data_IF_024143696365
#
_entry.id   IF_024143696365
#
_cell.length_a   1.000
_cell.length_b   1.000
_cell.length_c   1.000
_cell.angle_alpha   90.00
_cell.angle_beta   90.00
_cell.angle_gamma   90.00
#
_symmetry.space_group_name_H-M   'P 1'
#
loop_
_entity.id
_entity.type
_entity.pdbx_description
1 polymer ?
#
# COMPACT_ATOMS: atom_id res chain seq x y z
N UNK A 1 2.45 12.95 21.70
CA UNK A 1 1.73 12.18 20.53
C UNK A 1 2.28 11.93 19.85
N UNK A 2 2.96 12.91 18.71
CA UNK A 2 3.81 12.53 17.51
C UNK A 2 4.53 11.91 17.75
N UNK A 3 5.62 11.67 18.73
CA UNK A 3 6.93 10.85 19.71
C UNK A 3 6.24 9.36 19.65
N UNK A 4 5.20 9.48 20.56
CA UNK A 4 4.58 8.29 20.83
C UNK A 4 4.09 7.30 19.93
N UNK A 5 3.50 7.94 18.49
CA UNK A 5 3.11 7.37 17.48
C UNK A 5 4.20 6.88 16.60
N UNK A 6 5.77 7.85 16.43
CA UNK A 6 6.66 7.87 15.72
C UNK A 6 7.35 6.09 16.47
N UNK A 7 7.50 6.35 17.83
CA UNK A 7 8.41 5.13 18.19
C UNK A 7 7.36 3.97 18.41
N UNK A 8 5.87 3.88 18.45
CA UNK A 8 5.13 2.76 18.29
C UNK A 8 4.99 2.11 17.24
N UNK A 9 5.46 2.81 15.86
CA UNK A 9 5.85 2.27 14.60
C UNK A 9 6.70 2.42 13.76
N UNK A 10 8.06 2.25 14.76
CA UNK A 10 9.70 3.05 13.94
C UNK A 10 9.85 1.93 12.52
N UNK A 11 9.58 0.72 12.98
CA UNK A 11 9.73 -0.18 12.29
C UNK A 11 9.05 -0.19 10.85
N UNK A 12 7.69 0.19 11.15
CA UNK A 12 7.20 0.44 9.97
C UNK A 12 7.34 1.71 9.08
N UNK A 13 7.77 2.87 9.51
CA UNK A 13 8.61 3.83 8.84
C UNK A 13 9.89 3.96 8.87
N UNK A 14 10.82 2.88 9.00
CA UNK A 14 11.57 2.30 8.37
C UNK A 14 11.80 1.73 7.07
N UNK A 15 10.80 0.74 7.07
CA UNK A 15 10.35 0.14 5.80
C UNK A 15 10.08 1.25 5.11
N UNK A 16 8.85 2.17 5.29
CA UNK A 16 8.48 2.87 4.22
C UNK A 16 9.61 3.71 3.27
N UNK A 17 10.47 4.04 4.48
CA UNK A 17 11.64 4.98 4.01
C UNK A 17 12.52 4.69 3.49
N UNK A 18 12.99 2.93 3.75
CA UNK A 18 14.10 2.04 3.14
C UNK A 18 13.30 1.74 1.34
N UNK A 19 11.73 1.80 1.59
CA UNK A 19 11.06 1.26 0.11
C UNK A 19 10.61 2.55 -0.94
N UNK A 20 10.50 3.82 -0.23
CA UNK A 20 11.25 5.04 -0.63
C UNK A 20 12.20 5.46 -1.61
N UNK A 21 13.11 4.99 -0.90
CA UNK A 21 14.92 5.03 -1.20
C UNK A 21 14.98 4.21 -2.51
N UNK A 22 14.59 2.92 -2.59
CA UNK A 22 14.39 2.29 -3.14
C UNK A 22 13.62 2.22 -4.84
N UNK A 23 12.89 3.08 -4.66
CA UNK A 23 11.69 3.78 -5.60
C UNK A 23 10.56 3.04 -5.89
N UNK A 24 10.01 2.62 -4.72
CA UNK A 24 8.92 2.74 -4.14
C UNK A 24 7.64 3.77 -5.03
N UNK A 25 6.78 3.28 -5.57
CA UNK A 25 5.83 4.21 -5.68
C UNK A 25 5.11 4.51 -4.96
N UNK A 26 4.67 4.34 -4.01
CA UNK A 26 4.14 5.32 -2.57
C UNK A 26 4.87 5.94 -1.77
N UNK A 27 6.28 6.76 -2.08
CA UNK A 27 6.96 6.78 -1.65
C UNK A 27 6.38 8.29 -0.88
N UNK A 28 5.19 8.73 -1.27
CA UNK A 28 4.56 10.02 -0.78
C UNK A 28 4.09 9.83 1.22
N UNK A 29 4.09 8.47 1.08
CA UNK A 29 4.05 8.02 2.69
C UNK A 29 4.88 8.35 3.58
N UNK A 30 6.48 9.14 2.80
CA UNK A 30 7.41 9.27 3.70
C UNK A 30 6.89 10.81 4.18
N UNK A 31 6.59 11.83 3.68
CA UNK A 31 5.97 12.90 3.96
C UNK A 31 4.84 13.15 4.98
N UNK A 32 3.88 12.16 4.62
CA UNK A 32 2.77 12.06 5.51
C UNK A 32 2.61 12.34 6.78
N UNK A 33 3.43 11.78 8.11
CA UNK A 33 3.56 13.08 8.75
C UNK A 33 3.72 13.79 9.32
N UNK A 34 4.64 14.82 7.92
CA UNK A 34 4.81 15.95 8.50
C UNK A 34 4.00 17.00 7.64
N UNK A 35 3.06 16.50 7.22
CA UNK A 35 1.39 16.85 6.36
C UNK A 35 0.60 16.53 7.80
N UNK A 36 0.17 15.53 8.49
CA UNK A 36 -0.41 15.43 9.56
C UNK A 36 -0.08 16.29 10.80
N UNK A 37 1.20 16.90 10.98
CA UNK A 37 1.57 17.67 12.33
C UNK A 37 1.34 19.38 11.57
N UNK A 38 1.22 19.41 10.36
CA UNK A 38 1.13 20.75 9.68
C UNK A 38 -0.33 21.01 9.98
N UNK A 39 -0.66 19.98 9.73
CA UNK A 39 -2.83 20.11 10.24
C UNK A 39 -3.04 20.55 11.16
N UNK A 40 -2.24 19.07 12.03
CA UNK A 40 -2.41 19.59 13.51
C UNK A 40 -2.36 21.06 14.12
N UNK A 41 -1.16 21.48 14.12
CA UNK A 41 -0.64 22.74 13.90
C UNK A 41 -1.79 23.74 13.75
N UNK A 42 -3.20 23.57 12.92
CA UNK A 42 -3.79 24.39 12.24
C UNK A 42 -4.80 24.52 13.98
N UNK A 43 -4.93 23.16 14.08
CA UNK A 43 -5.95 23.68 15.42
C UNK A 43 -5.49 24.20 16.73
N UNK A 44 -5.75 25.72 16.88
CA UNK A 44 -5.13 26.27 17.82
C UNK A 44 -6.17 26.22 18.66
N UNK A 45 -7.57 25.35 19.29
CA UNK A 45 -8.92 25.83 19.70
C UNK A 45 -8.39 25.42 21.56
N UNK A 46 -8.64 26.52 22.37
CA UNK A 46 -9.17 26.41 23.74
C UNK A 46 -10.22 25.44 24.05
N UNK A 47 -9.68 23.85 24.67
CA UNK A 47 -11.01 23.31 24.74
C UNK A 47 -11.17 23.93 26.67
N UNK A 48 -12.16 24.24 26.73
CA UNK A 48 -12.93 24.88 28.05
C UNK A 48 -13.80 23.77 28.16
N UNK A 49 -13.21 22.95 28.91
CA UNK A 49 -14.11 21.89 29.05
C UNK A 49 -13.17 21.04 30.07
N UNK A 50 -13.66 20.49 31.49
CA UNK A 50 -13.21 19.77 32.10
C UNK A 50 -13.55 18.68 31.55
N UNK A 51 -12.78 17.99 31.00
CA UNK A 51 -13.16 16.21 30.64
C UNK A 51 -13.23 15.57 32.09
N UNK A 52 -14.70 14.83 31.68
CA UNK A 52 -14.27 13.75 32.35
C UNK A 52 -13.28 12.88 32.09
N UNK A 53 -12.30 12.80 33.26
CA UNK A 53 -11.33 12.11 32.78
C UNK A 53 -11.26 10.44 32.46
N UNK A 54 -12.45 10.06 33.01
CA UNK A 54 -12.60 8.55 33.08
C UNK A 54 -13.56 8.31 31.59
N UNK A 55 -14.34 9.18 31.29
CA UNK A 55 -15.24 8.71 29.94
C UNK A 55 -14.36 8.64 28.78
N UNK A 56 -13.33 10.00 28.75
CA UNK A 56 -12.27 9.79 27.42
C UNK A 56 -11.98 8.48 27.60
N UNK A 57 -11.04 7.95 28.54
CA UNK A 57 -10.52 6.86 28.71
C UNK A 57 -11.21 5.05 28.65
N UNK A 58 -12.56 4.97 29.02
CA UNK A 58 -13.20 4.24 28.33
C UNK A 58 -13.30 4.49 26.82
N UNK A 59 -13.73 5.58 26.12
CA UNK A 59 -13.51 5.62 24.76
C UNK A 59 -12.21 5.63 24.44
N UNK A 60 -11.57 6.27 24.65
CA UNK A 60 -10.00 5.82 23.86
C UNK A 60 -9.72 4.13 23.79
N UNK A 61 -10.34 3.63 25.02
CA UNK A 61 -10.25 2.07 25.04
C UNK A 61 -10.59 1.44 24.14
N UNK A 62 -12.34 1.71 23.87
CA UNK A 62 -12.86 1.03 23.45
C UNK A 62 -12.53 1.45 21.40
N UNK A 63 -12.35 2.58 21.26
CA UNK A 63 -11.87 2.53 20.23
C UNK A 63 -10.93 2.11 19.55
N UNK A 64 -9.81 1.65 20.61
CA UNK A 64 -8.57 1.17 20.26
C UNK A 64 -8.50 -0.29 20.37
N UNK A 65 -9.40 -0.64 21.35
CA UNK A 65 -9.32 -2.33 21.03
C UNK A 65 -10.73 -2.61 19.84
N UNK A 66 -11.38 -2.21 19.67
CA UNK A 66 -12.45 -2.28 18.33
C UNK A 66 -11.71 -1.75 17.33
N UNK A 67 -11.26 -0.97 16.91
CA UNK A 67 -10.86 -0.59 16.01
C UNK A 67 -9.41 -1.24 15.88
N UNK A 68 -8.46 -1.53 16.25
CA UNK A 68 -7.32 -2.57 16.28
C UNK A 68 -7.92 -4.13 16.10
N UNK A 69 -8.79 -4.34 16.51
CA UNK A 69 -9.27 -5.70 16.55
C UNK A 69 -9.98 -5.49 15.15
N UNK A 70 -11.01 -5.00 14.70
CA UNK A 70 -11.10 -4.41 13.24
C UNK A 70 -10.30 -4.80 11.98
N UNK A 71 -8.97 -3.98 12.30
CA UNK A 71 -7.74 -4.27 11.41
C UNK A 71 -7.46 -5.49 11.56
N UNK A 72 -7.30 -5.95 12.73
CA UNK A 72 -6.44 -7.49 13.13
C UNK A 72 -7.66 -8.40 11.99
N UNK A 73 -8.95 -8.54 12.46
CA UNK A 73 -9.98 -9.52 11.90
C UNK A 73 -9.65 -9.03 9.93
N UNK A 74 -9.98 -7.83 9.43
CA UNK A 74 -9.85 -7.66 8.19
C UNK A 74 -8.57 -8.30 7.75
N UNK A 75 -7.58 -7.88 8.29
CA UNK A 75 -5.72 -8.65 7.84
C UNK A 75 -6.05 -10.31 7.56
N UNK A 76 -7.11 -10.38 8.98
CA UNK A 76 -6.78 -12.39 8.61
C UNK A 76 -8.13 -12.66 7.77
N UNK A 77 -9.26 -11.84 7.73
CA UNK A 77 -10.17 -12.63 6.83
C UNK A 77 -9.83 -11.90 4.92
N UNK A 78 -9.09 -10.95 4.88
CA UNK A 78 -8.93 -10.43 3.47
C UNK A 78 -7.88 -10.12 3.34
N UNK A 79 -6.40 -10.93 3.30
CA UNK A 79 -5.05 -10.68 3.46
C UNK A 79 -4.68 -9.84 1.66
N UNK A 80 -4.82 -10.14 0.82
CA UNK A 80 -4.78 -9.38 0.05
C UNK A 80 -5.23 -7.98 -0.36
N UNK A 81 -6.66 -7.76 -0.17
CA UNK A 81 -7.05 -6.41 0.17
C UNK A 81 -6.33 -5.73 1.53
N UNK A 82 -6.07 -6.15 2.59
CA UNK A 82 -5.31 -5.65 3.67
C UNK A 82 -4.22 -5.27 3.16
N UNK A 83 -3.86 -5.90 2.14
CA UNK A 83 -2.12 -5.52 2.25
C UNK A 83 -2.05 -4.50 0.85
N UNK A 84 -3.00 -4.44 -0.11
CA UNK A 84 -3.20 -3.40 -1.06
C UNK A 84 -3.28 -2.11 -0.15
N UNK A 85 -4.65 -2.09 0.42
CA UNK A 85 -4.69 -0.95 0.96
C UNK A 85 -3.75 -0.61 2.28
N UNK A 86 -2.71 -1.46 2.62
CA UNK A 86 -2.24 -1.45 3.81
C UNK A 86 -2.39 -0.85 4.92
N UNK A 87 -3.55 -1.56 5.10
CA UNK A 87 -4.70 -1.56 6.70
C UNK A 87 -3.75 -1.34 7.94
N UNK A 88 -2.54 -2.02 8.03
CA UNK A 88 -1.65 -1.69 8.91
C UNK A 88 -1.45 -0.03 9.49
N UNK A 89 -1.70 0.71 8.16
CA UNK A 89 -1.15 2.38 8.16
C UNK A 89 -2.40 2.96 8.95
N UNK A 90 -3.78 1.58 9.07
CA UNK A 90 -4.30 2.45 9.84
C UNK A 90 -4.75 2.57 11.52
N UNK A 91 -3.69 1.60 11.64
CA UNK A 91 -3.58 1.31 13.09
C UNK A 91 -2.47 2.31 13.70
N UNK A 92 -1.76 3.00 12.67
CA UNK A 92 -1.21 4.22 13.22
C UNK A 92 -2.14 5.13 13.74
N UNK A 93 -3.39 5.29 12.71
CA UNK A 93 -4.36 6.51 13.03
C UNK A 93 -5.46 6.18 14.55
N UNK A 94 -5.48 5.10 14.31
CA UNK A 94 -6.36 4.39 15.66
C UNK A 94 -5.02 4.63 16.64
N UNK A 95 -4.15 4.79 17.19
CA UNK A 95 -3.13 4.70 17.69
C UNK A 95 -3.37 6.35 18.24
N UNK A 96 -2.88 7.06 17.29
CA UNK A 96 -3.01 8.36 17.06
C UNK A 96 -4.17 8.89 18.20
N UNK A 97 -5.40 9.01 17.44
CA UNK A 97 -6.53 9.12 18.08
C UNK A 97 -6.60 8.82 19.34
N UNK A 98 -6.57 7.68 19.68
CA UNK A 98 -6.57 7.30 20.90
C UNK A 98 -5.75 7.92 22.31
N UNK A 99 -4.15 8.21 21.30
CA UNK A 99 -3.40 9.43 22.05
C UNK A 99 -4.00 10.59 22.33
N UNK A 100 -5.34 11.58 21.07
CA UNK A 100 -5.45 12.48 21.52
C UNK A 100 -6.38 12.49 22.42
N UNK A 101 -7.91 11.24 22.31
CA UNK A 101 -8.45 11.71 23.69
C UNK A 101 -8.00 11.46 24.71
N UNK A 102 -6.94 10.55 24.87
CA UNK A 102 -6.33 10.36 26.41
C UNK A 102 -5.51 11.67 26.76
N UNK A 103 -4.87 12.32 25.88
CA UNK A 103 -4.46 13.62 26.23
C UNK A 103 -4.84 14.66 26.20
N UNK A 104 -5.87 14.70 25.55
CA UNK A 104 -7.00 16.14 24.93
C UNK A 104 -8.48 16.08 25.35
N UNK A 105 -8.87 14.84 25.64
CA UNK A 105 -10.12 14.88 25.66
C UNK A 105 -10.91 14.64 24.08
N UNK A 106 -12.16 13.89 24.44
CA UNK A 106 -12.95 13.30 23.52
C UNK A 106 -12.98 14.69 22.36
N UNK A 107 -13.74 15.53 22.98
CA UNK A 107 -14.34 16.85 22.59
C UNK A 107 -13.54 17.46 21.30
N UNK A 108 -11.92 17.31 21.53
CA UNK A 108 -10.82 17.74 21.12
C UNK A 108 -10.27 16.96 20.23
N UNK A 109 -10.74 15.87 19.82
CA UNK A 109 -10.49 14.57 19.00
C UNK A 109 -11.33 15.07 18.13
N UNK A 110 -12.74 15.25 18.20
CA UNK A 110 -13.79 15.46 17.31
C UNK A 110 -13.51 16.92 16.62
N UNK A 111 -13.06 17.93 17.26
CA UNK A 111 -12.79 19.00 16.37
C UNK A 111 -11.63 18.85 15.28
N UNK A 112 -10.83 17.45 15.60
CA UNK A 112 -10.03 17.02 14.48
C UNK A 112 -10.26 16.30 13.26
N UNK A 113 -11.54 16.29 13.51
CA UNK A 113 -11.99 15.56 12.38
C UNK A 113 -11.82 15.40 11.10
N UNK A 114 -11.39 16.43 10.40
CA UNK A 114 -10.73 16.94 9.55
C UNK A 114 -9.44 16.22 8.90
N UNK A 115 -8.37 16.07 9.96
CA UNK A 115 -6.80 15.58 10.19
C UNK A 115 -7.38 14.25 9.99
N UNK A 116 -8.14 13.41 10.50
CA UNK A 116 -8.70 12.13 10.59
C UNK A 116 -8.55 11.83 9.68
N UNK A 117 -9.84 12.17 8.44
CA UNK A 117 -10.44 12.00 7.48
C UNK A 117 -9.17 12.16 6.03
N UNK A 118 -8.25 13.11 6.44
CA UNK A 118 -7.28 13.24 5.95
C UNK A 118 -6.19 12.23 5.68
N UNK A 119 -5.85 11.84 7.11
CA UNK A 119 -4.84 10.56 7.28
C UNK A 119 -5.70 9.24 6.73
N UNK A 120 -6.93 9.22 7.24
CA UNK A 120 -8.05 7.76 6.43
C UNK A 120 -7.73 7.81 4.90
N UNK A 121 -8.04 8.83 4.44
CA UNK A 121 -7.31 8.44 3.00
C UNK A 121 -6.01 8.77 2.44
N UNK A 122 -5.52 8.99 3.00
CA UNK A 122 -4.14 9.73 2.77
C UNK A 122 -3.22 7.67 3.34
N UNK A 123 -3.32 7.23 4.55
CA UNK A 123 -2.09 6.32 5.21
C UNK A 123 -2.73 5.45 4.08
N UNK A 124 -3.60 5.23 3.04
CA UNK A 124 -3.91 4.00 2.72
C UNK A 124 -3.20 4.40 1.18
N UNK A 125 -2.24 3.75 0.75
CA UNK A 125 -1.88 3.87 -0.79
C UNK A 125 -2.80 3.93 -1.98
N UNK A 126 -4.32 3.14 -1.99
CA UNK A 126 -5.21 2.84 -3.16
C UNK A 126 -5.42 3.89 -4.02
N UNK A 127 -6.24 5.40 -2.93
CA UNK A 127 -6.39 6.30 -3.64
C UNK A 127 -5.92 7.28 -4.59
N UNK A 128 -4.09 7.29 -4.10
CA UNK A 128 -2.86 7.87 -4.29
C UNK A 128 -2.94 6.88 -6.31
N UNK A 129 -2.32 5.80 -5.45
CA UNK A 129 -2.33 5.24 -6.96
C UNK A 129 -3.40 4.64 -7.96
N UNK A 130 -4.13 4.99 -7.25
CA UNK A 130 -5.87 4.87 -8.40
C UNK A 130 -5.51 6.47 -9.00
N UNK A 131 -5.80 7.96 -8.16
CA UNK A 131 -5.00 9.06 -9.01
C UNK A 131 -4.19 9.28 -10.26
N UNK A 132 -3.15 8.49 -9.64
CA UNK A 132 -1.72 8.30 -10.57
C UNK A 132 -1.79 7.41 -11.56
N UNK A 133 -2.71 6.83 -11.62
CA UNK A 133 -2.69 5.10 -12.64
C UNK A 133 -4.34 6.37 -13.23
N UNK A 134 -5.07 6.58 -12.96
CA UNK A 134 -5.73 7.62 -14.03
C UNK A 134 -5.28 8.55 -14.52
N UNK A 135 -4.05 8.97 -14.43
CA UNK A 135 -3.36 10.27 -14.90
C UNK A 135 -2.22 9.88 -15.86
N UNK A 136 -2.21 8.72 -15.94
CA UNK A 136 -1.14 7.74 -16.83
C UNK A 136 0.00 7.12 -15.93
N UNK A 137 0.36 6.86 -15.00
CA UNK A 137 1.06 6.66 -14.11
C UNK A 137 2.59 6.47 -14.17
N UNK A 138 2.72 7.74 -14.64
CA UNK A 138 4.17 8.38 -14.83
C UNK A 138 4.88 8.63 -13.50
N UNK A 139 6.22 8.87 -13.30
CA UNK A 139 7.16 9.57 -12.13
C UNK A 139 6.28 10.95 -11.88
N UNK A 140 5.65 11.76 -13.24
CA UNK A 140 5.55 12.49 -13.38
C UNK A 140 4.27 13.03 -12.78
N UNK A 141 3.03 12.13 -12.87
CA UNK A 141 1.77 11.84 -12.43
C UNK A 141 1.65 11.70 -11.36
N UNK A 142 2.69 10.85 -10.57
CA UNK A 142 3.30 10.83 -9.16
C UNK A 142 3.36 11.65 -8.11
N UNK A 143 4.17 12.59 -8.27
CA UNK A 143 4.33 13.89 -8.13
C UNK A 143 3.63 14.76 -7.77
N UNK A 144 2.65 14.84 -9.08
CA UNK A 144 1.46 15.86 -8.94
C UNK A 144 0.40 15.46 -8.17
N UNK A 145 -0.01 13.99 -7.75
CA UNK A 145 -0.75 13.47 -7.18
C UNK A 145 -0.24 13.67 -5.84
N UNK A 146 0.95 13.89 -4.98
CA UNK A 146 1.51 13.92 -3.66
C UNK A 146 1.51 15.82 -3.65
N UNK A 147 1.66 16.46 -4.86
CA UNK A 147 1.94 17.81 -4.66
C UNK A 147 0.61 18.40 -4.32
N UNK A 148 -0.65 17.60 -4.70
CA UNK A 148 -2.31 18.17 -4.46
C UNK A 148 -2.49 17.62 -2.80
N UNK A 149 -1.86 16.67 -2.96
CA UNK A 149 -2.18 15.84 -1.54
C UNK A 149 -1.87 16.80 -0.19
N UNK A 150 -0.03 17.43 -0.55
CA UNK A 150 0.52 18.39 0.31
C UNK A 150 -0.30 20.01 0.24
N UNK A 151 -1.01 20.42 -0.76
CA UNK A 151 -1.49 21.47 -0.71
C UNK A 151 -2.94 21.23 -0.32
N UNK A 152 -3.06 19.78 0.15
CA UNK A 152 -4.84 19.65 0.47
C UNK A 152 -4.19 19.82 2.36
N UNK A 153 -3.50 19.34 2.86
CA UNK A 153 -2.70 19.83 3.92
C UNK A 153 -2.39 21.70 4.22
N UNK A 154 -2.13 22.35 3.06
CA UNK A 154 -2.08 23.59 3.60
C UNK A 154 -3.50 24.08 3.78
N UNK A 155 -4.46 23.53 2.65
CA UNK A 155 -5.72 24.45 2.96
C UNK A 155 -6.16 23.86 4.51
N UNK A 156 -6.16 23.04 4.54
CA UNK A 156 -6.19 22.15 6.21
C UNK A 156 -5.93 22.92 7.11
N UNK A 157 -4.33 22.90 6.81
CA UNK A 157 -3.51 23.76 7.92
C UNK A 157 -3.85 24.99 8.45
N UNK A 158 -4.15 25.82 7.49
CA UNK A 158 -4.58 27.43 7.33
C UNK A 158 -5.75 28.03 7.24
N UNK A 159 -6.60 26.73 8.11
CA UNK A 159 -8.27 26.80 8.47
C UNK A 159 -8.73 28.04 9.29
N UNK A 160 -7.62 28.65 10.40
CA UNK A 160 -8.04 29.62 10.75
C UNK A 160 -7.99 31.43 10.06
N UNK A 161 -7.09 31.01 8.96
CA UNK A 161 -7.20 31.76 7.75
C UNK A 161 -8.68 32.29 7.14
N UNK A 162 -8.61 33.45 6.61
CA UNK A 162 -10.24 34.06 5.89
C UNK A 162 -10.27 32.97 4.43
N UNK A 163 -11.19 32.51 4.20
CA UNK A 163 -11.10 31.62 2.90
C UNK A 163 -10.12 31.93 1.65
N UNK A 164 -10.26 33.51 1.34
CA UNK A 164 -9.31 33.67 0.23
C UNK A 164 -8.17 33.55 0.45
N UNK A 165 -7.29 33.86 1.60
CA UNK A 165 -5.88 33.58 1.96
C UNK A 165 -5.57 31.44 2.59
N UNK A 166 -7.12 31.08 2.45
CA UNK A 166 -6.31 29.35 2.36
C UNK A 166 -6.13 29.27 1.19
N UNK A 167 -7.27 29.72 -0.19
CA UNK A 167 -7.07 29.28 -1.09
C UNK A 167 -5.74 29.73 -1.73
N UNK A 168 -5.51 31.32 -1.45
CA UNK A 168 -4.09 31.90 -2.18
C UNK A 168 -3.00 31.15 -1.73
N UNK A 169 -2.94 30.72 -0.02
CA UNK A 169 -1.87 30.02 0.29
C UNK A 169 -1.53 28.70 -0.70
N UNK A 170 -2.64 28.13 -1.06
CA UNK A 170 -2.87 26.57 -1.41
C UNK A 170 -2.28 26.57 -3.01
N UNK A 171 -3.16 27.60 -3.34
CA UNK A 171 -2.55 27.74 -4.98
C UNK A 171 -1.26 28.44 -5.18
N UNK A 172 -0.68 28.92 -4.64
CA UNK A 172 0.96 29.43 -4.19
C UNK A 172 1.94 27.67 -4.09
N UNK A 173 1.06 27.08 -3.02
CA UNK A 173 1.95 25.80 -2.68
C UNK A 173 1.71 24.90 -4.36
N UNK A 174 0.70 24.72 -5.09
CA UNK A 174 0.70 24.22 -5.98
C UNK A 174 1.57 24.89 -6.78
N UNK A 175 1.41 26.14 -7.17
CA UNK A 175 2.06 27.07 -8.40
C UNK A 175 4.00 27.02 -8.05
N UNK A 176 4.31 26.50 -6.75
CA UNK A 176 5.50 26.65 -6.54
C UNK A 176 5.88 25.03 -6.67
N UNK A 177 5.28 24.11 -6.83
CA UNK A 177 5.72 23.02 -6.48
C UNK A 177 5.38 22.72 -8.21
N UNK A 178 4.64 23.00 -8.82
CA UNK A 178 4.64 22.46 -10.77
C UNK A 178 6.12 22.67 -11.37
N UNK A 179 6.85 23.66 -11.13
CA UNK A 179 8.52 23.46 -11.89
C UNK A 179 9.13 22.23 -11.24
N UNK A 180 9.16 22.19 -9.88
CA UNK A 180 10.23 21.25 -9.67
C UNK A 180 9.29 20.06 -10.27
N UNK A 181 8.52 19.26 -10.16
CA UNK A 181 7.48 18.18 -10.74
C UNK A 181 7.90 18.09 -11.94
N UNK A 182 7.68 19.21 -12.87
CA UNK A 182 8.13 18.65 -14.25
C UNK A 182 9.73 18.73 -14.43
N UNK A 183 10.36 19.35 -13.65
CA UNK A 183 11.72 19.35 -14.16
C UNK A 183 12.57 18.43 -13.27
N UNK A 184 12.21 17.79 -12.19
CA UNK A 184 13.16 16.90 -11.43
C UNK A 184 12.51 15.91 -11.28
N UNK A 185 11.40 15.00 -12.03
CA UNK A 185 10.41 13.76 -11.94
C UNK A 185 11.69 12.40 -11.86
N UNK A 186 12.74 12.53 -12.56
CA UNK A 186 13.81 11.83 -12.61
C UNK A 186 14.38 11.30 -11.00
N UNK A 187 13.93 12.37 -10.28
CA UNK A 187 14.29 11.99 -8.55
C UNK A 187 13.16 12.19 -8.04
N UNK A 188 12.68 11.00 -7.94
CA UNK A 188 11.41 10.96 -7.88
C UNK A 188 11.31 11.05 -6.18
N UNK A 189 11.75 10.64 -5.41
CA UNK A 189 12.03 10.62 -3.60
C UNK A 189 12.05 12.16 -3.30
N UNK A 190 13.48 13.06 -3.89
CA UNK A 190 13.50 14.18 -3.50
C UNK A 190 12.22 15.03 -3.87
N UNK A 191 12.10 14.89 -4.92
CA UNK A 191 10.48 16.05 -5.78
C UNK A 191 9.73 15.47 -4.87
N UNK A 192 9.62 14.40 -4.62
CA UNK A 192 8.26 14.50 -3.58
C UNK A 192 8.50 15.06 -1.86
N UNK A 193 9.68 14.73 -0.94
CA UNK A 193 9.94 15.30 -0.39
C UNK A 193 9.82 16.80 -0.52
N UNK A 194 10.21 17.61 -1.44
CA UNK A 194 10.30 19.06 -1.16
C UNK A 194 8.68 19.54 -2.11
N UNK A 195 8.08 18.74 -3.05
CA UNK A 195 7.06 19.40 -3.50
C UNK A 195 5.72 19.07 -2.44
N UNK A 196 5.62 17.94 -1.81
CA UNK A 196 4.71 17.53 -0.69
C UNK A 196 5.10 17.63 0.77
N UNK A 197 6.40 17.98 0.99
CA UNK A 197 6.65 18.36 2.39
C UNK A 197 7.53 19.15 2.69
N UNK A 198 8.22 19.66 2.12
CA UNK A 198 8.60 21.31 2.10
C UNK A 198 8.07 22.55 1.92
N UNK A 199 7.46 22.64 0.53
CA UNK A 199 6.57 23.35 0.12
C UNK A 199 5.48 23.99 0.97
N UNK A 200 4.31 22.88 1.13
CA UNK A 200 3.39 23.08 1.74
C UNK A 200 3.87 23.94 3.64
N UNK A 201 5.08 23.31 4.04
CA UNK A 201 5.09 23.92 5.24
C UNK A 201 5.55 25.28 5.35
N UNK A 202 6.54 25.80 4.22
CA UNK A 202 7.09 26.74 3.62
C UNK A 202 5.57 27.66 3.58
N UNK A 203 4.53 27.07 2.48
CA UNK A 203 3.17 27.91 2.04
C UNK A 203 2.46 28.23 3.97
N UNK A 204 2.72 27.31 4.68
CA UNK A 204 1.80 27.63 5.84
C UNK A 204 2.34 28.73 6.94
N UNK A 205 3.87 28.79 6.69
CA UNK A 205 4.73 29.84 7.85
C UNK A 205 4.27 31.07 6.92
N UNK A 206 4.55 30.70 5.80
CA UNK A 206 4.53 32.30 5.17
C UNK A 206 3.07 33.35 5.30
N UNK A 207 1.87 32.61 4.84
CA UNK A 207 0.66 32.61 4.79
C UNK A 207 0.59 33.15 6.45
N UNK A 208 1.20 32.59 7.51
CA UNK A 208 1.00 32.53 9.03
C UNK A 208 1.72 34.21 9.38
N UNK A 209 2.53 34.42 8.54
CA UNK A 209 3.31 35.20 8.81
C UNK A 209 3.07 37.00 8.25
N UNK A 210 2.33 36.76 6.78
CA UNK A 210 1.76 38.07 6.60
C UNK A 210 0.97 38.47 7.41
N UNK A 211 0.86 39.60 8.16
CA UNK A 211 0.59 40.51 8.84
C UNK A 211 -1.09 40.95 8.00
N UNK A 212 -2.07 40.58 9.40
CA UNK A 212 -3.84 40.49 9.17
C UNK A 212 -3.85 42.66 9.59
N UNK A 213 -3.74 42.94 8.36
CA UNK A 213 -4.27 44.43 8.77
C UNK A 213 -5.50 44.69 8.93
N UNK A 214 -6.34 44.23 9.40
CA UNK A 214 -7.65 44.03 9.55
C UNK A 214 -8.12 43.87 11.34
N UNK A 215 -7.55 43.12 12.41
CA UNK A 215 -7.60 42.99 13.39
C UNK A 215 -6.46 42.62 14.40
N UNK A 216 -5.95 43.77 14.71
CA UNK A 216 -5.58 44.15 16.40
C UNK A 216 -6.40 44.54 16.92
N UNK A 217 -7.62 43.31 17.65
CA UNK A 217 -8.61 43.55 18.44
C UNK A 217 -8.18 43.19 19.68
N UNK A 218 -7.07 44.35 20.51
CA UNK A 218 -6.42 44.23 21.86
C UNK A 218 -7.28 43.33 23.04
N UNK A 219 -8.28 43.18 22.86
CA UNK A 219 -8.95 42.30 24.19
C UNK A 219 -9.48 40.62 23.27
N UNK A 220 -8.56 40.11 22.29
CA UNK A 220 -8.08 39.00 22.16
C UNK A 220 -6.67 38.53 23.20
N UNK A 221 -7.92 38.16 24.28
CA UNK A 221 -6.83 37.09 24.95
C UNK A 221 -5.45 36.31 24.87
N UNK A 222 -4.69 35.83 25.26
CA UNK A 222 -3.30 34.89 24.50
C UNK A 222 -4.41 33.73 24.48
N UNK A 223 -4.38 32.93 23.29
CA UNK A 223 -5.19 31.90 22.92
C UNK A 223 -4.24 30.55 24.04
N UNK A 224 -4.79 30.12 25.21
CA UNK A 224 -3.86 29.25 26.21
C UNK A 224 -4.14 28.03 25.17
N UNK A 225 -3.22 26.96 24.93
CA UNK A 225 -2.45 25.82 24.35
C UNK A 225 -3.39 25.20 25.30
N UNK A 226 -3.69 24.25 24.72
CA UNK A 226 -4.57 23.01 25.40
C UNK A 226 -3.52 22.29 25.99
N UNK A 227 -3.66 21.99 27.28
CA UNK A 227 -2.36 21.31 28.32
C UNK A 227 -2.87 19.86 28.47
N UNK A 228 -2.23 19.14 27.96
CA UNK A 228 -2.13 17.29 27.72
C UNK A 228 -2.50 17.41 29.24
N UNK A 229 -2.96 16.17 29.83
CA UNK A 229 -3.42 15.57 30.60
C UNK A 229 -2.01 14.75 31.23
N UNK A 230 -0.84 15.33 32.31
CA UNK A 230 0.26 14.65 32.54
C UNK A 230 -0.03 13.78 33.58
N UNK A 231 -0.59 13.16 34.03
CA UNK A 231 -1.22 12.02 34.98
C UNK A 231 0.21 11.51 34.98
N UNK A 232 0.81 10.67 35.86
CA UNK A 232 2.06 9.74 35.74
C UNK A 232 1.50 8.29 35.47
N UNK A 233 0.28 7.92 35.93
CA UNK A 233 -0.48 7.27 35.39
C UNK A 233 -1.01 6.78 33.67
N UNK A 234 -1.18 8.35 33.02
CA UNK A 234 -1.49 8.69 31.65
C UNK A 234 0.10 8.13 30.89
N UNK A 235 1.17 8.80 31.45
CA UNK A 235 2.03 8.69 30.79
C UNK A 235 2.25 7.25 30.46
N UNK A 236 2.61 6.49 31.74
CA UNK A 236 2.58 5.25 32.13
C UNK A 236 2.28 4.17 30.60
N UNK A 237 0.07 4.15 30.88
CA UNK A 237 -0.22 3.43 29.72
C UNK A 237 0.14 3.78 28.32
N UNK A 238 0.02 4.85 27.96
CA UNK A 238 0.56 5.40 26.63
C UNK A 238 1.93 4.93 26.51
N UNK A 239 2.96 4.94 27.59
CA UNK A 239 4.32 4.46 27.00
C UNK A 239 3.87 2.36 27.40
N UNK A 240 3.37 1.91 27.88
CA UNK A 240 3.20 0.53 27.86
C UNK A 240 2.99 0.00 26.42
N UNK A 241 1.31 0.79 26.21
CA UNK A 241 0.83 0.77 24.90
C UNK A 241 1.65 1.36 23.71
N UNK A 242 2.36 1.98 23.11
CA UNK A 242 3.60 2.14 22.45
C UNK A 242 4.75 0.91 23.27
N UNK A 243 5.56 0.42 23.56
CA UNK A 243 5.65 -0.89 23.81
C UNK A 243 5.61 -2.32 23.44
N UNK A 244 4.33 -2.28 23.83
CA UNK A 244 3.69 -3.44 22.82
C UNK A 244 3.13 -3.32 20.99
N UNK A 245 2.74 -1.76 20.71
CA UNK A 245 2.56 -1.84 19.50
C UNK A 245 4.45 -2.19 18.81
N UNK A 246 5.34 -1.51 19.73
CA UNK A 246 6.17 -1.33 18.64
C UNK A 246 6.84 -2.95 18.84
N UNK A 247 6.64 -3.76 19.70
CA UNK A 247 6.85 -5.03 19.62
C UNK A 247 6.17 -5.90 19.08
N UNK A 248 5.00 -5.59 18.73
CA UNK A 248 4.32 -6.51 17.76
C UNK A 248 4.59 -6.22 16.04
N UNK A 249 5.22 -4.43 15.55
CA UNK A 249 5.59 -4.35 14.49
C UNK A 249 7.16 -4.99 14.13
N UNK A 250 8.16 -5.75 15.08
CA UNK A 250 8.97 -5.86 15.38
C UNK A 250 9.13 -7.59 14.39
N UNK A 251 7.68 -8.13 14.51
CA UNK A 251 7.98 -9.69 14.06
C UNK A 251 7.58 -9.60 12.63
N UNK A 252 7.48 -8.71 11.64
CA UNK A 252 7.37 -8.54 10.10
C UNK A 252 8.50 -8.92 9.58
N UNK A 253 8.10 -9.98 8.94
CA UNK A 253 8.61 -11.25 8.55
C UNK A 253 9.28 -10.73 7.50
N UNK A 254 10.85 -10.55 7.16
CA UNK A 254 11.69 -10.10 5.91
C UNK A 254 11.53 -10.73 4.63
N UNK A 255 11.37 -10.48 3.77
CA UNK A 255 10.79 -10.98 2.33
C UNK A 255 12.81 -11.86 2.08
N UNK A 256 12.18 -13.22 0.92
CA UNK A 256 13.34 -13.71 1.24
C UNK A 256 13.92 -13.27 -0.47
N UNK A 257 15.20 -13.32 0.04
CA UNK A 257 15.82 -12.33 -1.36
C UNK A 257 15.64 -12.71 -2.82
N UNK A 258 15.36 -12.08 -3.50
CA UNK A 258 15.07 -12.78 -5.10
C UNK A 258 16.50 -12.99 -5.87
N UNK A 259 16.22 -14.67 -5.93
CA UNK A 259 17.00 -15.68 -6.70
C UNK A 259 17.37 -15.11 -8.15
N UNK A 260 18.90 -14.24 -8.30
CA UNK A 260 19.22 -14.37 -9.96
C UNK A 260 19.20 -15.79 -10.46
N UNK A 261 19.14 -15.19 -11.96
CA UNK A 261 18.56 -16.06 -12.74
C UNK A 261 19.26 -15.32 -14.26
N UNK A 262 19.60 -16.06 -15.50
CA UNK A 262 19.82 -15.81 -16.35
C UNK A 262 18.58 -15.04 -16.94
N UNK A 263 18.72 -13.66 -18.03
CA UNK A 263 18.08 -12.98 -18.88
C UNK A 263 17.36 -13.81 -19.64
N UNK A 264 17.70 -14.86 -20.00
CA UNK A 264 17.26 -15.71 -21.56
C UNK A 264 16.50 -16.62 -20.84
N UNK A 265 16.14 -16.63 -19.85
CA UNK A 265 15.74 -17.86 -19.17
C UNK A 265 14.07 -18.48 -19.85
N UNK A 266 13.45 -17.33 -20.40
CA UNK A 266 12.64 -17.38 -20.87
C UNK A 266 12.07 -17.78 -22.41
N UNK A 267 13.31 -18.01 -23.29
CA UNK A 267 13.98 -18.83 -24.15
C UNK A 267 13.94 -19.82 -24.05
N UNK A 268 15.08 -20.10 -23.32
CA UNK A 268 15.67 -21.39 -22.97
C UNK A 268 14.12 -22.16 -22.44
N UNK A 269 13.10 -21.95 -21.67
CA UNK A 269 12.12 -22.58 -21.27
C UNK A 269 11.54 -23.28 -22.32
N UNK A 270 11.39 -22.71 -23.38
CA UNK A 270 10.44 -23.09 -24.35
C UNK A 270 9.07 -22.29 -24.45
N UNK A 271 9.18 -21.64 -23.70
CA UNK A 271 7.66 -20.34 -23.67
C UNK A 271 7.35 -19.52 -24.64
N UNK A 272 6.41 -19.44 -25.20
CA UNK A 272 5.91 -18.73 -26.40
C UNK A 272 5.16 -17.54 -25.90
N UNK A 273 5.52 -16.17 -26.39
CA UNK A 273 5.06 -15.65 -26.06
C UNK A 273 3.32 -15.07 -26.71
N UNK A 274 2.60 -15.36 -25.94
CA UNK A 274 1.14 -15.07 -26.20
C UNK A 274 0.71 -13.57 -26.44
N UNK A 275 1.09 -12.95 -25.36
CA UNK A 275 0.14 -11.52 -24.93
C UNK A 275 1.47 -10.60 -24.45
N UNK A 276 0.85 -9.09 -24.64
CA UNK A 276 1.78 -8.41 -23.80
C UNK A 276 0.39 -7.69 -22.99
N UNK A 277 0.62 -7.07 -22.06
CA UNK A 277 -0.73 -5.72 -20.87
C UNK A 277 0.23 -4.87 -20.62
N UNK A 278 -0.50 -4.28 -21.42
CA UNK A 278 0.40 -2.63 -21.20
C UNK A 278 -0.33 -1.63 -20.59
N UNK A 279 -2.09 -2.03 -19.19
CA UNK A 279 -2.40 -1.79 -18.33
C UNK A 279 -1.36 -1.48 -17.40
N UNK A 280 -0.12 -2.54 -17.33
CA UNK A 280 0.54 -2.65 -16.16
C UNK A 280 1.68 -1.22 -15.46
N UNK A 281 1.69 -0.31 -16.97
CA UNK A 281 2.66 0.64 -16.90
C UNK A 281 2.20 1.76 -16.12
N UNK A 282 0.88 1.75 -16.13
CA UNK A 282 0.08 3.10 -14.87
C UNK A 282 0.06 2.57 -13.35
N UNK A 283 0.49 1.22 -13.03
CA UNK A 283 0.69 1.25 -11.76
C UNK A 283 1.71 0.78 -11.20
N UNK A 284 3.00 0.12 -12.20
CA UNK A 284 4.27 -0.16 -11.88
C UNK A 284 5.17 0.51 -12.65
N UNK A 285 4.82 1.95 -13.65
CA UNK A 285 5.68 2.44 -14.17
C UNK A 285 6.00 2.54 -15.71
N UNK A 286 5.75 2.98 -16.47
CA UNK A 286 6.59 2.81 -17.78
C UNK A 286 7.74 1.97 -18.34
N UNK A 287 8.34 1.41 -17.36
CA UNK A 287 9.52 0.69 -17.86
C UNK A 287 8.77 -0.71 -17.52
N UNK A 288 7.96 -1.06 -17.05
CA UNK A 288 7.54 -2.17 -16.39
C UNK A 288 6.46 -2.93 -17.60
N UNK A 289 6.71 -3.99 -17.72
CA UNK A 289 5.82 -4.94 -18.56
C UNK A 289 5.47 -6.16 -17.86
N UNK A 290 3.99 -6.53 -18.33
CA UNK A 290 3.71 -7.76 -18.15
C UNK A 290 2.76 -8.96 -19.24
N UNK A 291 3.80 -9.95 -19.48
CA UNK A 291 3.56 -11.07 -20.72
C UNK A 291 3.46 -12.00 -20.22
N UNK A 292 2.18 -12.43 -21.00
CA UNK A 292 1.78 -13.77 -21.10
C UNK A 292 2.58 -14.50 -22.08
N UNK A 293 2.86 -16.01 -21.30
CA UNK A 293 3.47 -16.78 -22.17
C UNK A 293 2.84 -18.19 -22.15
N UNK A 294 2.52 -19.03 -23.38
CA UNK A 294 2.04 -20.06 -23.29
C UNK A 294 2.72 -21.09 -22.49
N UNK A 295 1.77 -21.65 -21.80
CA UNK A 295 2.33 -23.22 -21.01
C UNK A 295 2.66 -24.26 -22.03
N UNK A 296 3.32 -25.26 -22.34
CA UNK A 296 3.20 -26.64 -23.09
C UNK A 296 1.90 -26.85 -23.16
N UNK A 297 1.65 -27.62 -24.07
CA UNK A 297 -0.61 -28.16 -23.91
C UNK A 297 0.49 -29.88 -23.40
N UNK A 298 -0.19 -30.11 -22.73
CA UNK A 298 -0.10 -31.87 -22.15
C UNK A 298 -1.63 -32.61 -22.07
N UNK A 299 -1.30 -33.22 -22.72
CA UNK A 299 -3.04 -34.10 -22.98
C UNK A 299 -3.41 -34.69 -21.55
N UNK A 300 -4.65 -34.30 -21.56
CA UNK A 300 -5.32 -34.50 -20.80
C UNK A 300 -4.82 -33.84 -19.06
N UNK A 301 -4.07 -32.84 -19.37
CA UNK A 301 -4.37 -31.64 -18.09
C UNK A 301 -5.07 -30.37 -18.33
N UNK A 302 -4.82 -29.56 -17.41
CA UNK A 302 -5.73 -28.17 -17.35
C UNK A 302 -5.06 -27.46 -18.34
N UNK A 303 -5.56 -26.38 -19.06
CA UNK A 303 -4.87 -25.70 -19.88
C UNK A 303 -4.56 -24.79 -18.73
N UNK A 304 -2.93 -24.02 -18.95
CA UNK A 304 -2.26 -23.36 -18.00
C UNK A 304 -1.32 -22.33 -18.98
N UNK A 305 -1.19 -21.29 -18.21
CA UNK A 305 -0.18 -19.91 -18.91
C UNK A 305 0.98 -19.63 -18.07
N UNK A 306 2.08 -18.86 -18.34
CA UNK A 306 2.91 -18.14 -17.49
C UNK A 306 2.69 -16.57 -17.83
N UNK A 307 2.78 -15.93 -16.67
CA UNK A 307 2.62 -14.51 -16.25
C UNK A 307 3.98 -13.80 -15.98
N UNK A 308 4.80 -12.87 -16.57
CA UNK A 308 5.48 -12.45 -16.28
C UNK A 308 5.77 -10.89 -16.07
N UNK A 309 6.09 -10.32 -14.74
CA UNK A 309 5.69 -8.80 -14.77
C UNK A 309 7.11 -8.59 -14.42
N UNK A 310 7.75 -7.60 -14.88
CA UNK A 310 8.72 -7.06 -15.24
C UNK A 310 9.15 -5.86 -14.94
N UNK A 311 9.87 -5.22 -14.10
CA UNK A 311 10.05 -3.79 -13.72
C UNK A 311 11.43 -3.79 -12.82
N UNK A 312 12.09 -2.49 -13.03
CA UNK A 312 13.55 -2.30 -12.59
C UNK A 312 13.82 -2.13 -11.33
N UNK A 313 12.65 -2.07 -10.41
CA UNK A 313 13.13 -1.73 -8.75
C UNK A 313 12.22 -2.86 -8.21
N UNK A 314 12.85 -3.27 -7.25
CA UNK A 314 12.68 -4.30 -6.72
C UNK A 314 10.83 -3.91 -5.33
N UNK A 315 11.23 -2.52 -5.22
CA UNK A 315 10.34 -2.20 -4.13
C UNK A 315 8.74 -1.91 -5.50
N UNK A 316 9.04 -1.28 -6.04
CA UNK A 316 8.17 -1.12 -7.39
C UNK A 316 7.06 -2.91 -6.83
N UNK A 317 7.98 -3.79 -7.28
CA UNK A 317 7.57 -5.29 -7.37
C UNK A 317 7.09 -5.43 -6.44
N UNK A 318 7.57 -5.20 -4.74
CA UNK A 318 6.85 -5.16 -3.69
C UNK A 318 6.18 -4.43 -3.88
N UNK A 319 5.84 -3.29 -3.83
CA UNK A 319 4.06 -2.39 -3.59
C UNK A 319 3.17 -3.40 -4.18
N UNK A 320 3.39 -3.91 -5.79
CA UNK A 320 2.30 -4.90 -6.29
C UNK A 320 2.69 -6.55 -5.69
N UNK A 321 3.37 -6.82 -4.52
CA UNK A 321 3.40 -8.36 -4.17
C UNK A 321 1.98 -8.97 -4.12
N UNK A 322 1.49 -8.01 -3.61
CA UNK A 322 -0.28 -8.70 -3.36
C UNK A 322 -1.10 -8.43 -4.06
N UNK A 323 -1.26 -7.73 -5.18
CA UNK A 323 -2.01 -7.03 -6.16
C UNK A 323 -2.43 -8.41 -6.79
N UNK A 324 -3.80 -8.90 -7.49
CA UNK A 324 -4.39 -9.96 -7.62
C UNK A 324 -4.79 -9.19 -9.31
N UNK A 325 -3.98 -9.79 -10.11
CA UNK A 325 -4.19 -9.48 -11.60
C UNK A 325 -5.38 -10.32 -11.80
N UNK A 326 -5.77 -11.12 -11.24
CA UNK A 326 -7.22 -11.82 -11.66
C UNK A 326 -8.49 -11.91 -11.43
N UNK A 327 -9.65 -12.07 -12.52
CA UNK A 327 -10.73 -12.02 -11.70
C UNK A 327 -10.99 -13.16 -10.61
N UNK A 328 -11.30 -12.82 -9.59
CA UNK A 328 -12.27 -13.48 -8.43
C UNK A 328 -13.19 -13.54 -7.90
N UNK A 329 -14.42 -14.54 -7.68
CA UNK A 329 -15.65 -14.25 -7.61
C UNK A 329 -15.98 -13.63 -5.56
N UNK A 330 -14.58 -14.16 -4.78
CA UNK A 330 -14.24 -14.13 -3.55
C UNK A 330 -12.84 -13.20 -3.67
N UNK A 331 -12.09 -12.43 -2.69
CA UNK A 331 -10.90 -12.60 -1.67
C UNK A 331 -10.38 -13.50 -1.89
N UNK A 332 -9.43 -13.78 -2.45
CA UNK A 332 -8.28 -14.53 -2.82
C UNK A 332 -7.10 -14.26 -1.50
N UNK A 333 -6.52 -15.22 -0.73
CA UNK A 333 -4.96 -14.91 -0.21
C UNK A 333 -4.02 -15.80 -0.83
N UNK A 334 -3.07 -14.73 -0.46
CA UNK A 334 -1.21 -15.39 -0.68
C UNK A 334 -1.21 -16.67 0.63
N UNK A 335 -0.49 -17.46 -0.29
CA UNK A 335 -0.53 -18.56 1.05
C UNK A 335 0.76 -18.74 0.83
N UNK A 336 2.04 -18.95 1.44
CA UNK A 336 3.66 -19.71 1.33
C UNK A 336 3.10 -21.18 1.06
N UNK A 337 3.83 -21.66 0.11
CA UNK A 337 4.08 -22.78 -0.03
C UNK A 337 5.32 -23.54 0.51
N UNK A 338 5.37 -24.85 1.64
CA UNK A 338 6.31 -25.28 1.84
C UNK A 338 7.47 -25.36 0.53
N UNK A 339 8.90 -25.71 1.07
CA UNK A 339 9.62 -25.58 -0.17
C UNK A 339 9.94 -27.03 -0.28
N UNK A 340 9.84 -27.24 -1.73
CA UNK A 340 10.26 -28.96 -1.93
C UNK A 340 11.03 -28.83 -3.35
N UNK A 341 11.81 -29.86 -3.47
CA UNK A 341 12.19 -30.01 -4.93
C UNK A 341 11.89 -29.28 -5.95
N UNK A 342 12.59 -28.05 -6.65
CA UNK A 342 11.87 -27.81 -7.93
C UNK A 342 10.88 -26.55 -8.04
N UNK A 343 10.62 -26.12 -6.50
CA UNK A 343 9.74 -24.88 -6.30
C UNK A 343 10.88 -23.83 -5.52
N UNK A 344 10.64 -22.88 -5.96
CA UNK A 344 11.43 -21.55 -6.28
C UNK A 344 11.64 -21.14 -4.71
N UNK A 345 12.38 -21.10 -3.48
CA UNK A 345 11.96 -19.94 -2.50
C UNK A 345 10.75 -19.13 -2.23
N UNK A 346 10.30 -18.78 -1.36
CA UNK A 346 9.35 -17.43 -1.30
C UNK A 346 8.24 -18.27 -2.20
N UNK A 347 8.07 -19.13 -2.70
CA UNK A 347 6.57 -19.36 -3.90
C UNK A 347 5.35 -19.12 -2.60
N UNK A 348 4.36 -18.82 -3.62
CA UNK A 348 3.21 -18.28 -2.46
C UNK A 348 2.13 -18.87 -3.75
N UNK A 349 1.24 -19.41 -3.24
CA UNK A 349 -0.58 -19.81 -3.64
C UNK A 349 -1.26 -19.20 -3.45
N UNK A 350 -2.20 -19.23 -4.64
CA UNK A 350 -3.57 -18.42 -4.58
C UNK A 350 -4.52 -19.01 -5.69
N UNK A 351 -5.25 -18.77 -5.52
CA UNK A 351 -6.53 -19.80 -6.04
C UNK A 351 -8.37 -19.12 -5.84
N UNK A 352 -9.02 -19.06 -7.07
CA UNK A 352 -10.19 -18.41 -7.01
C UNK A 352 -11.07 -19.41 -6.62
N UNK A 353 -11.85 -19.85 -5.88
CA UNK A 353 -13.24 -20.52 -5.32
C UNK A 353 -13.91 -20.07 -6.15
N UNK A 354 -14.74 -21.18 -6.80
CA UNK A 354 -16.34 -21.09 -7.51
C UNK A 354 -17.44 -20.99 -6.60
N UNK A 355 -18.12 -20.34 -6.23
CA UNK A 355 -19.66 -20.41 -5.46
C UNK A 355 -20.21 -20.99 -6.78
N UNK A 356 -20.27 -21.95 -6.80
CA UNK A 356 -21.18 -23.21 -7.66
C UNK A 356 -22.67 -22.52 -7.74
N UNK A 357 -23.21 -21.89 -7.16
CA UNK A 357 -24.19 -20.91 -7.31
C UNK A 357 -23.87 -19.15 -8.34
N UNK A 358 -23.06 -18.97 -7.97
CA UNK A 358 -23.25 -17.28 -8.48
C UNK A 358 -22.88 -16.60 -9.48
N UNK A 359 -21.90 -17.35 -10.65
CA UNK A 359 -21.42 -16.94 -11.75
C UNK A 359 -21.32 -17.80 -12.88
N UNK A 360 -21.96 -18.23 -13.87
CA UNK A 360 -21.11 -18.73 -14.77
C UNK A 360 -20.19 -17.45 -16.09
N UNK A 361 -19.41 -16.46 -14.98
CA UNK A 361 -18.69 -15.57 -16.05
C UNK A 361 -17.32 -15.73 -15.53
N UNK A 362 -17.05 -16.39 -14.49
CA UNK A 362 -15.37 -16.59 -13.78
C UNK A 362 -15.14 -18.03 -14.25
N UNK A 363 -13.88 -17.86 -14.70
CA UNK A 363 -13.45 -18.86 -15.12
C UNK A 363 -12.57 -19.27 -14.17
N UNK A 364 -12.57 -20.24 -12.82
CA UNK A 364 -12.11 -21.12 -11.62
C UNK A 364 -10.33 -20.85 -12.25
N UNK A 365 -9.02 -20.84 -11.00
CA UNK A 365 -8.27 -20.60 -11.38
C UNK A 365 -7.47 -20.83 -9.97
N UNK A 366 -6.12 -21.38 -10.36
CA UNK A 366 -4.84 -22.02 -9.36
C UNK A 366 -3.80 -21.23 -9.96
N UNK A 367 -3.25 -20.31 -8.94
CA UNK A 367 -1.67 -20.18 -9.60
C UNK A 367 -0.83 -20.31 -8.63
N UNK A 368 0.59 -20.71 -9.10
CA UNK A 368 1.67 -20.07 -8.06
C UNK A 368 2.81 -19.10 -8.56
N UNK A 369 2.98 -18.19 -7.49
CA UNK A 369 3.77 -17.18 -7.86
C UNK A 369 5.11 -17.18 -6.95
N UNK A 370 5.97 -16.40 -7.79
CA UNK A 370 7.33 -16.07 -7.01
C UNK A 370 8.06 -15.28 -7.36
N UNK A 371 9.51 -14.63 -7.14
CA UNK A 371 9.89 -13.29 -7.57
C UNK A 371 11.32 -13.94 -7.68
N UNK A 372 11.92 -12.88 -8.68
CA UNK A 372 13.53 -13.29 -9.06
C UNK A 372 13.81 -12.08 -9.62
N UNK A 373 15.36 -12.10 -9.86
CA UNK A 373 16.10 -11.26 -10.83
C UNK A 373 16.59 -11.74 -12.00
N UNK A 374 16.22 -11.25 -12.89
CA UNK A 374 17.17 -11.42 -14.46
C UNK A 374 17.54 -10.25 -14.90
N UNK A 375 19.16 -10.26 -14.55
CA UNK A 375 19.87 -9.19 -15.04
C UNK A 375 19.65 -8.01 -14.11
N UNK A 376 19.37 -6.94 -14.79
CA UNK A 376 18.95 -5.53 -13.50
C UNK A 376 17.30 -5.62 -13.60
N UNK A 377 16.26 -6.21 -13.69
CA UNK A 377 15.14 -6.43 -13.61
C UNK A 377 15.07 -7.61 -12.78
N UNK A 378 13.93 -6.98 -11.81
CA UNK A 378 12.65 -7.85 -11.00
C UNK A 378 12.15 -8.31 -11.26
N UNK A 379 11.28 -9.58 -11.33
CA UNK A 379 10.57 -10.31 -11.82
C UNK A 379 9.46 -10.40 -11.00
N UNK A 380 8.40 -10.95 -10.52
CA UNK A 380 7.28 -11.81 -10.04
C UNK A 380 6.75 -12.75 -11.33
N UNK A 381 6.82 -13.92 -11.59
CA UNK A 381 6.64 -15.05 -11.99
C UNK A 381 5.15 -15.69 -12.06
N UNK A 382 4.28 -15.97 -12.57
CA UNK A 382 2.95 -16.78 -11.87
C UNK A 382 2.66 -17.56 -12.74
N UNK A 383 2.69 -19.15 -12.51
CA UNK A 383 2.13 -19.75 -13.30
C UNK A 383 0.73 -20.13 -12.90
N UNK A 384 0.09 -20.15 -14.05
CA UNK A 384 -1.71 -19.93 -14.01
C UNK A 384 -2.26 -21.02 -14.74
N UNK A 385 -3.42 -21.94 -13.90
CA UNK A 385 -3.72 -23.03 -14.46
C UNK A 385 -5.22 -23.14 -14.49
N UNK A 386 -5.94 -22.91 -14.94
CA UNK A 386 -7.34 -23.29 -15.11
C UNK A 386 -7.93 -24.41 -14.05
N UNK A 387 -8.81 -24.26 -13.26
CA UNK A 387 -9.33 -25.27 -12.78
C UNK A 387 -10.08 -26.62 -13.16
N UNK A 388 -10.93 -25.45 -14.53
CA UNK A 388 -11.25 -26.61 -15.46
C UNK A 388 -10.32 -27.97 -16.19
N UNK A 389 -10.94 -29.08 -15.35
CA UNK A 389 -10.58 -30.60 -16.27
C UNK A 389 -10.59 -30.73 -17.64
N UNK A 390 -11.29 -29.75 -18.37
CA UNK A 390 -12.10 -29.86 -19.61
C UNK A 390 -10.68 -29.90 -20.82
N UNK A 391 -9.96 -28.58 -20.58
CA UNK A 391 -8.62 -28.51 -21.25
C UNK A 391 -9.02 -27.15 -22.38
N UNK A 392 -10.20 -27.09 -22.52
CA UNK A 392 -10.34 -26.24 -23.34
C UNK A 392 -10.72 -25.01 -22.79
N UNK A 393 -10.77 -24.72 -21.84
CA UNK A 393 -10.81 -23.32 -20.80
C UNK A 393 -9.50 -22.94 -20.58
N UNK A 394 -9.40 -21.63 -20.90
CA UNK A 394 -7.43 -21.24 -21.11
C UNK A 394 -7.81 -20.94 -19.46
N UNK A 395 -6.49 -20.26 -18.78
CA UNK A 395 -6.79 -19.39 -17.47
C UNK A 395 -7.06 -18.12 -17.73
N UNK A 396 -7.58 -17.26 -16.67
CA UNK A 396 -8.42 -15.92 -17.24
C UNK A 396 -7.04 -14.74 -17.42
N UNK A 397 -7.27 -14.09 -18.36
CA UNK A 397 -6.54 -12.79 -18.25
C UNK A 397 -5.93 -11.96 -17.52
N UNK A 398 -4.93 -11.32 -17.42
CA UNK A 398 -4.32 -10.06 -16.19
C UNK A 398 -5.45 -9.46 -16.26
N UNK A 399 -5.72 -8.83 -15.49
CA UNK A 399 -6.78 -7.27 -15.88
C UNK A 399 -6.58 -6.05 -14.75
N UNK A 400 -6.50 -4.98 -15.16
CA UNK A 400 -6.13 -3.59 -14.48
C UNK A 400 -6.95 -3.95 -12.81
N UNK A 401 -6.43 -4.06 -11.40
CA UNK A 401 -7.18 -3.95 -10.24
C UNK A 401 -8.61 -3.13 -10.57
N UNK A 402 -9.93 -3.47 -10.27
CA UNK A 402 -10.56 -2.24 -9.93
C UNK A 402 -10.75 -1.71 -8.78
N UNK A 403 -10.35 -0.30 -8.11
CA UNK A 403 -10.79 -0.33 -6.85
C UNK A 403 -11.69 -0.51 -6.29
N UNK A 404 -12.83 -0.07 -7.06
CA UNK A 404 -14.48 -0.10 -6.68
C UNK A 404 -14.69 -1.63 -6.21
N UNK A 405 -14.45 -2.15 -7.54
CA UNK A 405 -15.15 -3.72 -7.22
C UNK A 405 -14.33 -4.56 -5.99
N UNK A 406 -13.20 -4.11 -6.12
CA UNK A 406 -12.10 -4.90 -4.84
C UNK A 406 -12.37 -4.33 -3.35
N UNK A 407 -13.19 -3.00 -3.68
CA UNK A 407 -13.50 -2.40 -2.13
C UNK A 407 -15.24 -2.94 -1.85
N UNK A 408 -15.77 -2.30 -2.75
CA UNK A 408 -16.78 -2.49 -2.66
C UNK A 408 -17.43 -4.15 -2.60
N UNK A 409 -16.99 -4.74 -3.27
CA UNK A 409 -17.19 -6.50 -3.86
C UNK A 409 -16.88 -7.05 -2.89
N UNK A 410 -15.75 -6.73 -2.11
CA UNK A 410 -15.37 -7.30 -0.66
C UNK A 410 -16.19 -6.99 0.29
N UNK A 411 -16.81 -5.70 0.81
CA UNK A 411 -17.15 -5.22 2.01
C UNK A 411 -19.00 -5.89 1.29
N UNK A 412 -19.28 -5.94 -0.03
CA UNK A 412 -20.65 -6.92 -0.23
C UNK A 412 -20.67 -8.37 0.09
N UNK A 413 -19.61 -8.82 0.13
CA UNK A 413 -18.91 -10.17 0.74
C UNK A 413 -18.94 -10.79 1.86
N UNK A 414 -18.37 -9.92 2.60
CA UNK A 414 -18.17 -9.83 3.78
C UNK A 414 -19.74 -9.63 4.56
N UNK A 415 -20.50 -9.29 3.97
CA UNK A 415 -22.00 -8.65 4.71
C UNK A 415 -22.45 -9.55 4.46
N UNK A 416 -22.70 -10.45 3.20
CA UNK A 416 -23.38 -11.58 2.98
C UNK A 416 -23.11 -12.81 3.71
N UNK A 417 -22.27 -12.59 5.22
CA UNK A 417 -21.25 -13.72 5.66
C UNK A 417 -21.92 -15.63 5.31
N UNK A 418 -21.53 -15.52 3.82
CA UNK A 418 -21.58 -16.84 3.17
C UNK A 418 -20.23 -18.20 4.12
N UNK A 419 -20.25 -18.85 3.99
CA UNK A 419 -19.60 -19.81 4.32
C UNK A 419 -18.27 -19.92 3.40
N UNK A 420 -16.84 -19.76 4.21
CA UNK A 420 -15.65 -20.16 3.20
C UNK A 420 -16.23 -21.62 2.82
N UNK A 421 -16.03 -21.80 1.03
CA UNK A 421 -16.04 -22.86 0.68
C UNK A 421 -14.79 -23.72 0.80
N UNK A 422 -15.26 -25.28 0.79
CA UNK A 422 -13.50 -26.15 1.44
C UNK A 422 -12.84 -25.55 0.21
N UNK A 423 -11.69 -24.99 0.26
CA UNK A 423 -10.67 -25.17 -0.30
C UNK A 423 -10.00 -25.78 -0.73
N UNK A 424 -11.24 -26.88 -2.22
CA UNK A 424 -10.28 -27.75 -2.55
C UNK A 424 -10.22 -27.31 -4.07
N UNK A 425 -8.81 -27.48 -4.16
CA UNK A 425 -8.27 -27.92 -5.37
C UNK A 425 -8.21 -29.16 -6.06
N UNK A 426 -8.53 -29.31 -7.35
CA UNK A 426 -8.58 -30.56 -7.71
C UNK A 426 -6.71 -31.16 -8.07
N UNK A 427 -6.23 -32.09 -7.36
CA UNK A 427 -5.11 -32.46 -7.44
C UNK A 427 -4.52 -32.68 -8.59
N UNK A 428 -4.86 -32.74 -9.33
CA UNK A 428 -4.16 -32.34 -11.45
C UNK A 428 -4.03 -31.33 -11.52
N UNK A 429 -4.88 -30.25 -10.98
CA UNK A 429 -4.30 -28.87 -11.17
C UNK A 429 -2.95 -28.06 -10.31
N UNK A 430 -3.35 -28.28 -8.80
CA UNK A 430 -2.09 -28.31 -8.47
C UNK A 430 -0.62 -28.83 -8.80
N UNK A 431 -1.19 -30.16 -9.24
CA UNK A 431 0.64 -30.87 -9.97
C UNK A 431 0.65 -30.24 -10.95
N UNK A 432 -0.03 -29.77 -11.79
CA UNK A 432 0.19 -29.22 -13.27
C UNK A 432 0.84 -27.53 -12.65
N UNK A 433 0.09 -26.89 -12.28
CA UNK A 433 0.81 -25.88 -11.38
C UNK A 433 2.66 -26.16 -10.84
N UNK A 434 2.45 -26.98 -10.23
CA UNK A 434 4.10 -27.81 -9.58
C UNK A 434 5.02 -28.46 -10.61
N UNK A 435 4.31 -28.82 -11.43
CA UNK A 435 5.54 -29.33 -12.37
C UNK A 435 5.52 -28.09 -13.79
N UNK A 436 5.31 -27.51 -14.20
CA UNK A 436 5.57 -26.51 -14.74
C UNK A 436 6.11 -25.02 -14.38
N UNK A 437 6.19 -25.25 -13.04
CA UNK A 437 6.73 -24.29 -11.93
C UNK A 437 8.01 -25.27 -11.87
N UNK A 438 8.24 -25.90 -11.51
CA UNK A 438 9.67 -26.65 -11.49
C UNK A 438 10.26 -26.82 -12.90
N UNK A 439 9.71 -27.08 -13.60
CA UNK A 439 10.04 -26.97 -15.40
C UNK A 439 10.89 -25.45 -15.52
N UNK A 440 9.77 -24.30 -15.49
CA UNK A 440 10.71 -23.18 -15.29
C UNK A 440 11.75 -22.38 -14.57
N UNK A 441 11.67 -23.23 -13.47
CA UNK A 441 12.83 -23.05 -12.03
C UNK A 441 13.84 -23.41 -12.19
N UNK A 442 14.22 -24.93 -13.51
CA UNK A 442 14.99 -25.79 -13.89
C UNK A 442 16.16 -25.46 -15.03
N UNK A 443 15.55 -24.86 -15.69
CA UNK A 443 15.96 -23.98 -16.48
C UNK A 443 17.08 -22.71 -16.19
N UNK A 444 16.47 -22.04 -15.51
CA UNK A 444 16.71 -20.60 -14.55
C UNK A 444 18.15 -21.02 -13.63
N UNK A 445 18.03 -22.63 -13.49
CA UNK A 445 19.10 -23.15 -12.62
C UNK A 445 20.40 -23.62 -13.58
N UNK A 446 20.24 -23.61 -14.65
CA UNK A 446 21.53 -23.69 -15.76
C UNK A 446 22.44 -23.30 -16.66
N UNK A 447 23.88 -22.87 -15.85
CA UNK A 447 24.76 -22.27 -16.18
C UNK A 447 24.88 -21.80 -17.94
N UNK A 448 24.61 -20.45 -18.07
CA UNK A 448 25.11 -20.06 -18.99
C UNK A 448 26.23 -21.06 -19.93
N UNK A 449 25.84 -21.29 -21.64
CA UNK A 449 26.56 -21.93 -22.11
C UNK A 449 28.06 -21.49 -22.75
N UNK A 450 27.84 -19.92 -22.56
CA UNK A 450 28.70 -19.32 -23.03
C UNK A 450 30.35 -18.69 -21.85
N UNK A 451 30.25 -19.19 -21.16
CA UNK A 451 31.22 -18.61 -20.04
C UNK A 451 32.43 -19.67 -19.70
N UNK A 452 32.91 -20.39 -20.85
CA UNK A 452 34.40 -20.87 -20.95
C UNK A 452 35.58 -20.01 -21.45
N UNK A 453 35.89 -19.26 -20.35
CA UNK A 453 37.30 -18.20 -20.14
C UNK A 453 37.99 -18.81 -20.78
N UNK A 454 38.62 -19.04 -22.02
CA UNK A 454 39.98 -18.93 -22.62
C UNK A 454 41.06 -18.36 -21.75
N UNK A 455 41.11 -19.32 -20.61
CA UNK A 455 42.38 -19.12 -19.92
C UNK A 455 43.84 -18.59 -20.88
N UNK A 456 44.49 -17.83 -22.19
CA UNK A 456 45.54 -18.13 -22.49
C UNK A 456 46.48 -16.98 -21.26
#
# INVERSE_FOLDING_TARGET
MALLCMVAYASSYAHIFADAVAGSRTAYLVVLPVLALLIAAGYRTTSHGVGDGESDWIVAALIGILGLAAIYLLIGRMPTLSAWWRLESLAVLVWAVCCVIILFGMRHALTMWSLWLFLACFATPVPYLAATAALGGTPIDGAIVAAAIGAVAVFLATRTLAMRRRLAATAISLAASAPLVVNCASWFLPTIIVAAGVIPVLSVIGARLTPNSRSADPTERPISAAMPHRSVRTVGVLAVGTAILAAAGLHQHDAAAPRTIPTDWTARSGLSRIASYDFVTKFAGPDSTLVRFAAPDQKGMPAAAVDVLSTPSEAVLADLSDVVWYPAARPVSYRAVAASAGIPAGTRVLHSDADAAADARGVDWYALTWTQRAGSLFQRVTVIVSQSLSGDQAPPTPQPPDALDASVGSWLWLSRQRPQGLDHVDPLVSQRAATLTAAVSAVSDSPSPGGSHRRD
#
